data_IF_406619885851
#
_entry.id   IF_406619885851
#
_cell.length_a   1.000
_cell.length_b   1.000
_cell.length_c   1.000
_cell.angle_alpha   90.00
_cell.angle_beta   90.00
_cell.angle_gamma   90.00
#
_symmetry.space_group_name_H-M   'P 1'
#
loop_
_entity.id
_entity.type
_entity.pdbx_description
1 polymer ?
#
# COMPACT_ATOMS: atom_id res chain seq x y z
N UNK A 1 -40.04 -42.84 -22.97
CA UNK A 1 -40.03 -41.53 -21.92
C UNK A 1 -38.78 -41.70 -20.91
N UNK A 2 -37.46 -41.51 -22.24
CA UNK A 2 -36.43 -41.22 -20.84
C UNK A 2 -35.19 -40.48 -21.38
N UNK A 3 -35.43 -39.15 -22.82
CA UNK A 3 -34.73 -38.52 -23.11
C UNK A 3 -34.60 -37.14 -21.95
N UNK A 4 -35.25 -36.97 -21.37
CA UNK A 4 -34.64 -35.92 -20.28
C UNK A 4 -33.83 -35.70 -19.73
N UNK A 5 -32.92 -36.74 -19.27
CA UNK A 5 -31.99 -36.65 -17.92
C UNK A 5 -30.30 -36.27 -18.60
N UNK A 6 -30.64 -36.97 -19.80
CA UNK A 6 -28.96 -36.91 -21.16
C UNK A 6 -28.59 -35.18 -21.37
N UNK A 7 -30.11 -34.44 -21.86
CA UNK A 7 -29.65 -33.33 -21.71
C UNK A 7 -29.11 -32.51 -20.55
N UNK A 8 -30.01 -32.49 -19.67
CA UNK A 8 -29.55 -31.96 -17.70
C UNK A 8 -28.41 -32.38 -17.81
N UNK A 9 -28.06 -33.61 -17.89
CA UNK A 9 -26.15 -33.81 -17.18
C UNK A 9 -25.39 -33.16 -18.61
N UNK A 10 -25.40 -33.11 -19.77
CA UNK A 10 -24.62 -32.18 -20.47
C UNK A 10 -24.34 -31.21 -20.27
N UNK A 11 -25.84 -29.90 -19.62
CA UNK A 11 -25.79 -28.85 -19.56
C UNK A 11 -25.00 -28.15 -18.10
N UNK A 12 -25.32 -29.75 -16.90
CA UNK A 12 -24.66 -28.64 -16.07
C UNK A 12 -23.22 -29.11 -16.00
N UNK A 13 -22.31 -30.09 -16.74
CA UNK A 13 -20.97 -30.40 -17.07
C UNK A 13 -20.68 -28.95 -17.86
N UNK A 14 -21.01 -28.58 -18.42
CA UNK A 14 -20.45 -27.57 -19.53
C UNK A 14 -20.36 -26.19 -18.68
N UNK A 15 -21.70 -26.27 -17.69
CA UNK A 15 -21.65 -25.24 -16.59
C UNK A 15 -20.18 -25.05 -15.78
N UNK A 16 -20.27 -26.34 -15.10
CA UNK A 16 -19.06 -26.43 -14.01
C UNK A 16 -17.37 -26.30 -15.17
N UNK A 17 -17.82 -26.86 -16.24
CA UNK A 17 -16.20 -26.52 -16.81
C UNK A 17 -15.88 -24.88 -17.26
N UNK A 18 -16.92 -24.21 -17.22
CA UNK A 18 -16.90 -22.56 -17.44
C UNK A 18 -16.15 -21.90 -16.35
N UNK A 19 -16.73 -22.71 -15.27
CA UNK A 19 -16.69 -22.07 -13.88
C UNK A 19 -15.34 -22.62 -13.40
N UNK A 20 -14.52 -23.25 -13.83
CA UNK A 20 -13.29 -23.88 -13.53
C UNK A 20 -12.47 -23.02 -14.61
N UNK A 21 -12.81 -22.85 -15.56
CA UNK A 21 -11.87 -21.96 -16.61
C UNK A 21 -11.71 -20.53 -15.65
N UNK A 22 -12.55 -19.42 -15.67
CA UNK A 22 -12.32 -18.26 -14.79
C UNK A 22 -11.68 -18.47 -13.71
N UNK A 23 -11.23 -19.47 -12.90
CA UNK A 23 -10.41 -19.31 -11.42
C UNK A 23 -8.60 -19.40 -11.66
N UNK A 24 -9.08 -20.19 -13.26
CA UNK A 24 -7.44 -20.29 -13.59
C UNK A 24 -6.63 -18.85 -14.46
N UNK A 25 -7.56 -18.49 -14.95
CA UNK A 25 -6.69 -17.03 -15.44
C UNK A 25 -6.96 -16.19 -14.22
N UNK A 26 -6.26 -16.44 -12.82
CA UNK A 26 -5.64 -15.40 -12.32
C UNK A 26 -4.71 -14.46 -13.06
N UNK A 27 -5.39 -13.46 -13.70
CA UNK A 27 -4.26 -12.50 -14.27
C UNK A 27 -3.55 -11.60 -13.29
N UNK A 28 -2.37 -12.21 -13.73
CA UNK A 28 -1.01 -11.50 -13.06
C UNK A 28 -0.86 -10.74 -14.20
N UNK A 29 -0.88 -9.46 -13.93
CA UNK A 29 -0.35 -7.60 -14.76
C UNK A 29 0.63 -7.73 -14.48
N UNK A 30 1.61 -8.12 -15.13
CA UNK A 30 3.03 -7.48 -14.62
C UNK A 30 3.22 -6.13 -16.02
N UNK A 31 2.23 -4.77 -15.37
CA UNK A 31 2.38 -3.57 -16.17
C UNK A 31 4.04 -3.30 -16.25
N UNK A 32 4.08 -4.04 -17.54
CA UNK A 32 5.63 -3.59 -18.46
C UNK A 32 5.55 -2.27 -19.22
N UNK A 33 5.54 -0.89 -18.96
CA UNK A 33 4.92 -0.29 -19.85
C UNK A 33 6.61 -0.34 -20.54
N UNK A 34 6.67 -0.68 -21.83
CA UNK A 34 8.20 -0.16 -22.57
C UNK A 34 8.05 1.11 -23.28
N UNK A 35 8.36 2.10 -22.97
CA UNK A 35 8.72 3.12 -23.82
C UNK A 35 10.52 3.90 -23.27
N UNK A 36 11.28 3.12 -23.72
CA UNK A 36 12.56 3.88 -24.66
C UNK A 36 12.97 5.56 -24.33
N UNK A 37 14.27 5.22 -23.54
CA UNK A 37 15.17 6.06 -24.34
C UNK A 37 16.04 6.34 -23.41
N UNK A 38 17.37 5.70 -24.48
CA UNK A 38 18.95 6.11 -24.35
C UNK A 38 19.76 7.33 -23.40
N UNK A 39 21.23 6.23 -22.91
CA UNK A 39 22.06 6.55 -22.54
C UNK A 39 22.08 7.15 -21.01
N UNK A 40 22.63 6.25 -20.06
CA UNK A 40 23.67 6.61 -18.83
C UNK A 40 24.08 5.60 -17.88
N UNK A 41 24.77 5.23 -17.94
CA UNK A 41 25.72 3.88 -17.05
C UNK A 41 25.53 4.67 -15.58
N UNK A 42 24.94 3.81 -14.75
CA UNK A 42 25.01 4.25 -13.14
C UNK A 42 24.29 5.19 -12.55
N UNK A 43 23.03 4.20 -11.92
CA UNK A 43 23.03 4.40 -10.03
C UNK A 43 21.89 3.32 -9.31
N UNK A 44 22.14 2.62 -8.95
CA UNK A 44 20.66 2.23 -8.01
C UNK A 44 20.38 3.30 -7.05
N UNK A 45 19.26 4.06 -7.87
CA UNK A 45 19.40 5.02 -6.58
C UNK A 45 17.62 4.65 -6.07
N UNK A 46 18.08 4.51 -4.49
CA UNK A 46 16.75 3.72 -4.21
C UNK A 46 15.39 4.93 -4.25
N UNK A 47 14.47 3.65 -5.00
CA UNK A 47 13.44 4.90 -5.96
C UNK A 47 12.05 4.31 -4.57
N UNK A 48 12.52 5.21 -3.32
CA UNK A 48 11.38 5.55 -2.92
C UNK A 48 10.63 6.90 -3.19
N UNK A 49 9.37 6.72 -3.37
CA UNK A 49 8.93 7.81 -4.17
C UNK A 49 8.71 9.02 -3.00
N UNK A 50 8.80 10.77 -3.71
CA UNK A 50 8.79 11.54 -2.80
C UNK A 50 7.76 11.66 -2.64
N UNK A 51 7.34 11.65 -1.27
CA UNK A 51 6.25 12.00 -0.43
C UNK A 51 6.42 13.45 -0.21
N UNK A 52 5.46 14.17 -0.50
CA UNK A 52 5.25 15.86 -0.39
C UNK A 52 3.84 15.92 0.33
N UNK A 53 3.46 16.06 1.37
CA UNK A 53 2.43 16.64 2.39
C UNK A 53 1.95 18.20 2.49
N UNK A 54 1.32 18.88 2.45
CA UNK A 54 0.47 19.91 3.14
C UNK A 54 -0.25 20.58 3.71
N UNK A 55 -0.80 19.29 4.76
CA UNK A 55 -1.73 19.52 6.08
C UNK A 55 -1.01 18.61 6.69
N UNK A 56 -0.94 18.73 7.99
CA UNK A 56 -0.43 18.25 8.87
C UNK A 56 -1.77 17.70 9.94
N UNK A 57 -1.58 16.60 10.33
CA UNK A 57 -2.63 15.93 11.93
C UNK A 57 -2.62 16.51 12.76
N UNK A 58 -3.42 17.79 13.49
CA UNK A 58 -3.18 17.70 14.52
C UNK A 58 -3.50 17.09 16.17
N UNK A 59 -4.87 16.17 15.39
CA UNK A 59 -5.21 14.86 16.33
C UNK A 59 -4.76 13.57 16.76
N UNK A 60 -4.25 12.92 17.69
CA UNK A 60 -3.84 12.24 18.04
C UNK A 60 -4.62 10.47 16.82
N UNK A 61 -4.08 10.17 16.12
CA UNK A 61 -4.97 9.07 15.35
C UNK A 61 -4.67 7.81 16.18
N UNK A 62 -6.08 7.27 16.39
CA UNK A 62 -6.29 5.65 17.13
C UNK A 62 -6.02 4.55 16.37
N UNK A 63 -5.67 4.67 14.96
CA UNK A 63 -5.13 3.93 14.39
C UNK A 63 -3.77 2.55 14.88
N UNK A 64 -4.11 1.67 14.51
CA UNK A 64 -2.70 1.10 14.77
C UNK A 64 -1.61 1.32 14.05
N UNK A 65 -0.69 1.60 14.08
CA UNK A 65 0.03 2.39 12.81
C UNK A 65 1.40 1.02 13.28
N UNK A 66 1.97 0.79 12.13
CA UNK A 66 2.88 0.02 11.78
C UNK A 66 4.27 0.16 11.48
N UNK A 67 4.08 1.54 10.54
CA UNK A 67 5.26 2.05 10.38
C UNK A 67 5.23 3.82 10.86
N UNK A 68 6.59 4.07 11.03
CA UNK A 68 6.64 5.45 11.12
C UNK A 68 8.02 5.93 10.57
N UNK A 69 7.96 7.21 10.36
CA UNK A 69 9.33 8.12 9.47
C UNK A 69 9.03 9.50 9.68
N UNK A 70 10.49 9.94 10.01
CA UNK A 70 10.57 11.07 10.11
C UNK A 70 11.14 12.07 8.62
N UNK A 71 9.98 12.65 8.44
CA UNK A 71 10.04 13.52 7.07
C UNK A 71 10.89 15.09 7.45
N UNK A 72 11.80 15.34 6.93
CA UNK A 72 12.32 16.74 7.00
C UNK A 72 11.32 17.58 5.84
N UNK A 73 11.17 19.16 5.68
CA UNK A 73 11.02 20.14 5.05
C UNK A 73 11.91 20.09 4.07
N UNK A 74 11.38 19.24 2.53
CA UNK A 74 11.75 20.05 1.53
C UNK A 74 11.01 20.65 0.76
N UNK A 75 11.35 21.82 -0.18
CA UNK A 75 10.78 22.70 -0.36
C UNK A 75 9.31 23.18 -0.23
N UNK A 76 8.07 22.87 -0.48
CA UNK A 76 6.98 23.14 -0.15
C UNK A 76 6.05 22.13 0.57
N UNK A 77 6.92 20.80 0.93
CA UNK A 77 6.37 19.95 1.66
C UNK A 77 6.26 20.20 3.61
N UNK A 78 6.05 20.07 3.64
CA UNK A 78 6.17 20.07 5.54
C UNK A 78 7.02 19.37 6.45
N UNK A 79 7.38 19.74 7.08
CA UNK A 79 8.29 18.43 7.78
C UNK A 79 7.26 17.58 8.92
N UNK A 80 7.13 16.73 8.71
CA UNK A 80 5.86 16.21 9.78
C UNK A 80 6.72 14.46 10.21
N UNK A 81 5.78 13.45 11.38
CA UNK A 81 6.26 12.73 11.21
C UNK A 81 5.02 11.82 10.55
N UNK A 82 5.66 10.58 9.69
CA UNK A 82 4.70 9.90 8.82
C UNK A 82 4.75 8.94 9.53
N UNK A 83 2.88 8.50 9.57
CA UNK A 83 2.74 7.53 10.07
C UNK A 83 1.72 6.45 9.18
N UNK A 84 1.85 5.60 8.93
CA UNK A 84 1.39 4.31 8.17
C UNK A 84 0.99 3.55 9.09
N UNK A 85 -0.54 2.84 9.32
CA UNK A 85 -1.23 2.35 9.81
C UNK A 85 -1.66 0.78 8.86
N UNK A 86 -2.21 -0.21 9.58
CA UNK A 86 -2.37 -1.55 8.82
C UNK A 86 -3.05 -1.47 7.88
N UNK A 87 -4.06 -0.83 7.16
CA UNK A 87 -4.65 -0.45 6.11
C UNK A 87 -3.47 0.21 4.98
N UNK A 88 -2.46 0.73 5.36
CA UNK A 88 -1.55 1.20 4.25
C UNK A 88 -1.82 2.72 4.12
N UNK A 89 -2.63 3.54 5.06
CA UNK A 89 -2.79 4.83 5.31
C UNK A 89 -1.85 5.59 5.66
N UNK A 90 -1.74 6.62 4.86
CA UNK A 90 -0.79 7.91 5.32
C UNK A 90 -1.19 8.72 5.70
N UNK A 91 -0.56 9.23 6.59
CA UNK A 91 -1.13 10.46 8.07
C UNK A 91 -0.06 11.16 8.30
N UNK A 92 0.70 12.19 7.99
CA UNK A 92 1.68 13.62 8.50
C UNK A 92 1.33 14.06 9.84
N UNK A 93 2.00 13.41 10.64
CA UNK A 93 1.45 14.40 12.41
C UNK A 93 2.36 15.41 12.34
N UNK A 94 1.81 16.93 12.97
CA UNK A 94 2.03 17.78 12.99
C UNK A 94 3.29 17.51 14.20
N UNK A 95 4.86 17.84 14.10
CA UNK A 95 5.89 17.18 15.06
C UNK A 95 6.15 18.22 16.33
N UNK A 96 5.08 18.88 16.31
CA UNK A 96 4.79 20.05 17.35
C UNK A 96 3.28 19.76 18.38
N UNK A 97 2.98 18.75 17.65
CA UNK A 97 1.52 18.08 18.55
C UNK A 97 1.80 17.79 20.09
N UNK A 98 1.46 18.28 20.91
CA UNK A 98 1.50 17.68 23.01
C UNK A 98 1.89 16.78 23.04
N UNK A 99 0.52 15.78 22.83
CA UNK A 99 0.55 14.30 22.61
C UNK A 99 1.58 13.31 21.74
N UNK A 100 2.33 13.81 20.74
CA UNK A 100 3.20 12.95 19.74
C UNK A 100 4.75 12.29 20.70
N UNK A 101 4.97 13.04 21.31
CA UNK A 101 6.31 12.57 22.01
C UNK A 101 5.37 10.88 22.88
N UNK A 102 4.25 11.28 23.67
CA UNK A 102 3.66 10.13 24.80
C UNK A 102 3.61 8.86 23.78
N UNK A 103 3.02 9.33 22.03
CA UNK A 103 2.05 8.60 21.06
C UNK A 103 3.45 7.68 20.69
N UNK A 104 4.84 8.25 20.30
CA UNK A 104 5.84 7.47 20.19
C UNK A 104 6.62 6.47 20.81
N UNK A 105 6.54 7.04 22.21
CA UNK A 105 7.00 6.29 23.01
C UNK A 105 6.05 5.20 23.74
N UNK A 106 4.56 4.81 23.02
CA UNK A 106 3.72 3.84 23.36
C UNK A 106 4.21 2.71 21.74
N UNK A 107 4.39 3.37 20.62
CA UNK A 107 4.91 2.88 19.50
C UNK A 107 6.04 2.18 19.50
N UNK A 108 6.87 2.62 20.40
CA UNK A 108 8.65 2.06 20.79
C UNK A 108 8.35 0.36 21.52
N UNK A 109 7.54 0.81 22.53
CA UNK A 109 7.08 -0.36 23.15
C UNK A 109 6.09 -1.27 22.64
N UNK A 110 5.82 -1.31 21.26
CA UNK A 110 5.43 -1.98 20.48
C UNK A 110 6.51 -2.78 19.77
N UNK A 111 7.93 -2.00 19.59
CA UNK A 111 8.39 -2.09 17.94
C UNK A 111 8.78 -1.68 17.09
N UNK A 112 8.21 -0.10 17.40
CA UNK A 112 7.37 0.63 16.49
C UNK A 112 8.35 1.53 16.39
N UNK A 113 9.83 1.92 15.65
CA UNK A 113 10.43 3.26 15.85
C UNK A 113 10.28 4.08 14.35
N UNK A 114 10.34 5.62 15.11
CA UNK A 114 10.08 5.67 13.26
C UNK A 114 11.57 6.11 12.96
N UNK A 115 11.88 5.93 11.50
CA UNK A 115 13.23 5.67 10.60
C UNK A 115 13.33 7.45 9.96
N UNK A 116 14.62 8.04 9.54
CA UNK A 116 14.58 8.80 8.74
C UNK A 116 13.88 8.57 7.24
N UNK A 117 13.34 9.52 6.57
CA UNK A 117 12.91 9.65 5.34
C UNK A 117 14.01 9.59 4.64
N UNK A 118 15.31 9.20 4.14
CA UNK A 118 15.78 8.56 2.97
C UNK A 118 15.59 9.10 1.62
#
# INVERSE_FOLDING_TARGET
MRLSSASHQMIVSSGLLLLLCVFTSGVFIPESDRIQDTSSPNKNVDARPSLCFQVLTTVEPRKNITSCYNLSKKGNCLQCVLFVDAENRMMCMDPNASWLPARLNRLKAKGVTCKEWS
#
